data_IF_176236643285
#
_entry.id   IF_176236643285
#
_cell.length_a   1.000
_cell.length_b   1.000
_cell.length_c   1.000
_cell.angle_alpha   90.00
_cell.angle_beta   90.00
_cell.angle_gamma   90.00
#
_symmetry.space_group_name_H-M   'P 1'
#
loop_
_entity.id
_entity.type
_entity.pdbx_description
1 polymer ?
#
# COMPACT_ATOMS: atom_id res chain seq x y z
N UNK A 1 4.44 65.41 26.23
CA UNK A 1 4.70 64.05 26.94
C UNK A 1 6.16 63.53 25.42
N UNK A 2 7.26 63.61 26.75
CA UNK A 2 8.62 62.44 25.71
C UNK A 2 8.04 61.38 25.41
N UNK A 3 8.34 60.64 24.46
CA UNK A 3 8.32 59.12 23.99
C UNK A 3 9.72 58.36 24.64
N UNK A 4 9.90 57.31 25.56
CA UNK A 4 10.96 57.18 26.29
C UNK A 4 10.79 55.68 25.30
N UNK A 5 12.07 55.88 24.20
CA UNK A 5 12.35 54.68 23.93
C UNK A 5 13.57 54.00 24.79
N UNK A 6 12.90 53.22 25.52
CA UNK A 6 13.88 51.87 26.35
C UNK A 6 14.76 51.60 25.54
N UNK A 7 16.08 51.89 24.78
CA UNK A 7 17.14 50.91 24.44
C UNK A 7 17.77 50.26 25.68
N UNK A 8 17.28 49.30 25.55
CA UNK A 8 17.76 48.02 26.45
C UNK A 8 19.35 47.77 25.49
N UNK A 9 20.26 48.19 25.86
CA UNK A 9 21.55 47.86 25.44
C UNK A 9 21.96 46.49 26.28
N UNK A 10 21.82 45.01 25.59
CA UNK A 10 21.68 43.85 26.07
C UNK A 10 23.20 43.40 25.85
N UNK A 11 24.21 43.72 26.78
CA UNK A 11 25.75 43.25 26.97
C UNK A 11 25.59 42.05 26.96
N UNK A 12 25.41 41.05 25.55
CA UNK A 12 25.89 39.98 25.24
C UNK A 12 26.87 39.34 26.53
N UNK A 13 26.41 38.01 27.05
CA UNK A 13 27.93 37.49 28.07
C UNK A 13 28.99 37.53 27.03
N UNK A 14 29.95 37.91 27.49
CA UNK A 14 31.73 37.56 27.03
C UNK A 14 32.06 36.08 27.39
N UNK A 15 31.24 35.46 26.68
CA UNK A 15 31.21 34.00 26.70
C UNK A 15 32.20 33.62 24.76
N UNK A 16 32.74 32.11 24.62
CA UNK A 16 32.98 31.58 23.59
C UNK A 16 31.71 31.12 23.23
N UNK A 17 31.07 31.53 22.13
CA UNK A 17 30.00 31.23 21.53
C UNK A 17 30.32 30.25 20.34
N UNK A 18 30.98 30.36 19.69
CA UNK A 18 31.68 29.16 18.74
C UNK A 18 31.88 27.75 19.39
N UNK A 19 32.29 28.25 20.27
CA UNK A 19 32.47 26.46 21.63
C UNK A 19 31.41 25.91 21.85
N UNK A 20 30.39 26.95 22.61
CA UNK A 20 29.60 26.23 23.23
C UNK A 20 28.46 25.90 22.07
N UNK A 21 28.42 26.53 20.72
CA UNK A 21 27.63 26.15 19.94
C UNK A 21 28.40 24.64 18.89
N UNK A 22 29.36 24.63 18.95
CA UNK A 22 30.27 23.56 18.76
C UNK A 22 30.04 21.73 19.99
N UNK A 23 30.20 22.40 21.06
CA UNK A 23 29.48 21.69 21.76
C UNK A 23 28.21 21.47 21.81
N UNK A 24 27.39 21.98 21.69
CA UNK A 24 25.41 21.89 21.26
C UNK A 24 25.83 21.06 20.25
N UNK A 25 26.25 21.38 19.32
CA UNK A 25 25.47 20.90 17.92
C UNK A 25 26.49 18.88 18.13
N UNK A 26 27.58 19.08 18.76
CA UNK A 26 28.13 17.67 19.35
C UNK A 26 26.98 16.42 20.04
N UNK A 27 26.54 17.82 21.17
CA UNK A 27 25.75 17.02 22.21
C UNK A 27 24.95 16.26 21.22
N UNK A 28 24.05 17.38 20.76
CA UNK A 28 22.64 17.20 19.64
C UNK A 28 23.01 15.97 19.01
N UNK A 29 24.34 15.80 17.97
CA UNK A 29 24.14 14.34 17.31
C UNK A 29 24.72 13.43 18.47
N UNK A 30 25.66 13.17 19.16
CA UNK A 30 26.01 12.38 19.64
C UNK A 30 24.24 11.42 20.23
N UNK A 31 23.09 12.56 20.71
CA UNK A 31 22.23 11.81 21.45
C UNK A 31 21.39 11.19 20.51
N UNK A 32 21.38 12.17 18.97
CA UNK A 32 20.62 11.30 17.87
C UNK A 32 21.36 10.00 17.17
N UNK A 33 22.61 9.64 17.54
CA UNK A 33 23.04 8.75 17.06
C UNK A 33 22.91 7.62 17.86
N UNK A 34 22.85 7.90 19.42
CA UNK A 34 22.69 6.99 20.74
C UNK A 34 21.06 6.37 20.33
N UNK A 35 20.09 7.61 19.98
CA UNK A 35 18.97 7.03 20.22
C UNK A 35 18.65 6.39 18.72
N UNK A 36 19.32 6.41 17.45
CA UNK A 36 18.95 5.09 16.15
C UNK A 36 19.80 4.11 16.66
N UNK A 37 20.89 3.99 17.37
CA UNK A 37 21.38 3.06 17.59
C UNK A 37 20.63 1.99 18.59
N UNK A 38 20.25 2.82 19.85
CA UNK A 38 19.24 2.00 20.87
C UNK A 38 17.82 1.98 19.90
N UNK A 39 17.10 2.05 19.18
CA UNK A 39 15.82 1.66 18.17
C UNK A 39 16.32 0.60 17.71
N UNK A 40 17.87 0.76 16.97
CA UNK A 40 17.67 -0.23 15.79
C UNK A 40 17.92 -1.61 16.52
N UNK A 41 19.03 -1.67 18.09
CA UNK A 41 18.78 -2.84 18.46
C UNK A 41 17.72 -3.21 19.28
N UNK A 42 16.66 -2.41 19.89
CA UNK A 42 15.18 -2.46 20.02
C UNK A 42 14.49 -3.48 18.44
N UNK A 43 15.66 -3.47 17.58
CA UNK A 43 15.06 -4.16 16.61
C UNK A 43 13.85 -2.85 15.28
N UNK A 44 13.54 -2.01 15.51
CA UNK A 44 13.13 -0.96 15.06
C UNK A 44 13.53 -0.79 13.47
N UNK A 45 12.60 -0.44 12.82
CA UNK A 45 13.14 -0.29 11.30
C UNK A 45 12.39 1.41 10.26
N UNK A 46 13.01 1.81 9.87
CA UNK A 46 12.47 3.15 8.83
C UNK A 46 11.25 2.24 8.01
N UNK A 47 10.22 3.29 8.08
CA UNK A 47 9.17 2.90 7.82
C UNK A 47 8.30 4.40 6.98
N UNK A 48 8.64 4.09 5.68
CA UNK A 48 8.12 5.21 4.56
C UNK A 48 6.05 5.54 4.99
N UNK A 49 6.34 6.73 5.44
CA UNK A 49 4.65 7.26 5.51
C UNK A 49 3.96 7.26 4.48
N UNK A 50 2.90 6.23 3.83
CA UNK A 50 1.74 6.30 2.95
C UNK A 50 1.12 7.51 2.70
N UNK A 51 1.85 8.78 2.67
CA UNK A 51 0.97 10.17 2.26
C UNK A 51 0.55 10.51 1.29
N UNK A 52 -0.53 11.26 1.12
CA UNK A 52 -1.59 12.16 0.01
C UNK A 52 -0.33 12.38 -0.86
N UNK A 53 1.04 13.36 -0.74
CA UNK A 53 2.01 13.52 -1.61
C UNK A 53 2.79 12.69 -2.09
N UNK A 54 3.01 11.46 -1.45
CA UNK A 54 3.60 10.54 -2.09
C UNK A 54 2.51 9.88 -3.07
N UNK A 55 1.88 9.31 -2.49
CA UNK A 55 0.40 8.78 -3.98
C UNK A 55 0.39 9.47 -5.02
N UNK A 56 0.20 11.14 -4.51
CA UNK A 56 -0.08 11.83 -6.09
C UNK A 56 1.51 11.84 -6.95
N UNK A 57 2.46 11.75 -5.66
CA UNK A 57 3.71 11.69 -6.99
C UNK A 57 3.84 10.16 -7.61
N UNK A 58 3.38 8.98 -6.99
CA UNK A 58 3.50 8.31 -7.79
C UNK A 58 2.17 8.15 -9.07
N UNK A 59 0.95 8.52 -8.63
CA UNK A 59 -0.32 8.79 -9.46
C UNK A 59 0.12 9.81 -11.02
N UNK A 60 0.76 11.15 -10.80
CA UNK A 60 1.71 11.64 -11.58
C UNK A 60 2.80 10.75 -11.99
N UNK A 61 3.36 10.01 -11.84
CA UNK A 61 4.53 9.62 -12.27
C UNK A 61 3.81 7.96 -13.30
N UNK A 62 2.42 7.74 -12.69
CA UNK A 62 1.85 6.84 -13.62
C UNK A 62 1.60 7.79 -15.49
N UNK A 63 1.03 8.83 -15.36
CA UNK A 63 0.93 9.62 -16.58
C UNK A 63 1.87 9.64 -16.90
N UNK A 64 3.42 10.13 -16.52
CA UNK A 64 4.53 10.31 -17.04
C UNK A 64 4.90 9.26 -17.75
N UNK A 65 4.76 8.20 -17.52
CA UNK A 65 5.67 6.88 -17.96
C UNK A 65 4.63 6.55 -19.24
N UNK A 66 3.86 6.67 -19.46
CA UNK A 66 2.48 6.33 -20.44
C UNK A 66 3.06 5.07 -20.76
N UNK A 67 3.50 4.16 -22.00
CA UNK A 67 3.17 2.72 -22.04
C UNK A 67 4.35 2.21 -21.66
N UNK A 68 5.18 2.70 -20.84
CA UNK A 68 6.30 1.93 -19.99
C UNK A 68 5.81 1.76 -18.35
N UNK A 69 4.47 2.32 -18.25
CA UNK A 69 4.29 1.84 -16.80
C UNK A 69 3.11 0.59 -16.79
N UNK A 70 3.53 0.47 -15.44
CA UNK A 70 2.80 -1.32 -15.01
C UNK A 70 2.00 -0.63 -14.21
N UNK A 71 0.78 -0.29 -13.58
CA UNK A 71 0.04 0.87 -12.67
C UNK A 71 -0.50 -0.61 -11.99
N UNK A 72 -0.35 -0.48 -10.77
CA UNK A 72 -1.19 -1.29 -9.99
C UNK A 72 -1.88 -0.64 -8.73
N UNK A 73 -3.37 -1.13 -9.11
CA UNK A 73 -4.48 -0.85 -8.36
C UNK A 73 -4.86 -1.55 -7.61
N UNK A 74 -5.59 -1.24 -6.67
CA UNK A 74 -6.20 -2.12 -5.37
C UNK A 74 -6.08 -1.95 -4.47
N UNK A 75 -6.14 -2.77 -3.34
CA UNK A 75 -6.24 -2.99 -1.88
C UNK A 75 -4.60 -3.15 -1.40
N UNK A 76 -5.08 -3.76 -0.19
CA UNK A 76 -3.43 -4.39 0.88
C UNK A 76 -3.01 -5.51 0.31
N UNK A 77 -3.85 -6.64 -0.75
CA UNK A 77 -3.52 -7.71 -1.01
C UNK A 77 -1.92 -7.29 -2.16
N UNK A 78 -2.55 -6.33 -3.38
CA UNK A 78 -1.31 -6.08 -4.13
C UNK A 78 -0.43 -5.11 -3.32
N UNK A 79 -0.63 -4.18 -2.33
CA UNK A 79 0.27 -3.40 -1.63
C UNK A 79 1.36 -4.14 -1.61
N UNK A 80 0.65 -5.30 -0.36
CA UNK A 80 1.66 -6.16 0.68
C UNK A 80 2.43 -7.33 -0.48
N UNK A 81 1.45 -8.12 -1.38
CA UNK A 81 1.81 -9.03 -2.16
C UNK A 81 2.68 -8.92 -3.43
N UNK A 82 2.60 -7.99 -3.54
CA UNK A 82 3.70 -7.42 -5.23
C UNK A 82 4.48 -7.23 -5.23
N UNK A 83 5.97 -7.66 -5.36
CA UNK A 83 7.07 -7.17 -5.46
C UNK A 83 7.87 -6.64 -6.81
N UNK A 84 7.88 -4.96 -6.43
CA UNK A 84 8.07 -4.01 -7.52
C UNK A 84 9.18 -4.21 -8.33
N UNK A 85 10.43 -4.71 -7.51
CA UNK A 85 11.73 -4.85 -8.06
C UNK A 85 11.12 -6.39 -9.49
N UNK A 86 10.81 -7.65 -8.79
CA UNK A 86 10.50 -8.78 -9.43
C UNK A 86 9.76 -8.13 -10.67
N UNK A 87 8.30 -7.74 -10.58
CA UNK A 87 7.58 -7.01 -11.41
C UNK A 87 8.59 -6.30 -12.67
N UNK A 88 9.44 -5.54 -12.02
CA UNK A 88 10.09 -4.39 -13.24
C UNK A 88 10.98 -5.63 -14.07
N UNK A 89 11.86 -6.30 -13.33
CA UNK A 89 12.77 -7.30 -14.06
C UNK A 89 12.25 -8.48 -15.21
N UNK A 90 11.07 -9.07 -14.18
CA UNK A 90 10.14 -9.98 -14.99
C UNK A 90 9.07 -9.31 -16.02
N UNK A 91 8.27 -7.93 -16.24
CA UNK A 91 8.21 -7.08 -17.51
C UNK A 91 8.77 -6.69 -18.35
N UNK A 92 9.80 -6.63 -17.45
CA UNK A 92 10.57 -4.99 -18.49
C UNK A 92 9.59 -3.47 -18.53
N UNK A 93 8.45 -3.69 -17.71
CA UNK A 93 8.21 -2.45 -17.24
C UNK A 93 7.99 -1.82 -16.25
N UNK A 94 7.66 -0.39 -16.11
CA UNK A 94 7.55 0.35 -14.76
C UNK A 94 6.37 0.51 -13.83
N UNK A 95 7.00 -0.49 -12.78
CA UNK A 95 6.13 -0.22 -11.79
C UNK A 95 5.86 0.98 -11.07
N UNK A 96 4.36 1.12 -10.95
CA UNK A 96 3.80 2.17 -10.15
C UNK A 96 2.50 1.78 -8.73
N UNK A 97 3.21 1.40 -7.54
CA UNK A 97 1.83 1.15 -6.79
C UNK A 97 1.29 2.82 -6.90
N UNK A 98 -0.17 2.12 -6.82
CA UNK A 98 -1.69 2.80 -6.49
C UNK A 98 -2.20 2.33 -5.63
N UNK A 99 -2.15 1.07 -5.18
CA UNK A 99 -2.74 -0.04 -4.26
C UNK A 99 -2.47 0.89 -2.47
N UNK A 100 -4.18 1.15 -2.10
CA UNK A 100 -3.69 1.63 -0.69
C UNK A 100 -4.78 0.43 -0.03
N UNK A 101 -3.97 0.37 1.37
CA UNK A 101 -4.57 -0.80 2.16
C UNK A 101 -5.70 -0.45 2.97
N UNK A 102 -6.99 -1.37 2.87
CA UNK A 102 -8.13 -1.04 3.42
C UNK A 102 -8.94 -0.43 2.00
N UNK A 103 -8.64 -0.28 1.33
CA UNK A 103 -9.79 -0.08 0.21
C UNK A 103 -9.74 -0.31 -0.79
N UNK A 104 -11.20 -0.24 -1.95
CA UNK A 104 -11.46 -0.58 -3.10
C UNK A 104 -10.68 0.07 -3.90
N UNK A 105 -10.34 -0.92 -5.46
CA UNK A 105 -9.25 0.48 -6.46
C UNK A 105 -10.25 0.59 -6.76
N UNK A 106 -12.06 1.20 -7.26
CA UNK A 106 -12.47 1.32 -8.12
C UNK A 106 -12.41 2.90 -8.33
N UNK A 107 -12.09 3.72 -7.51
CA UNK A 107 -12.23 5.48 -7.28
C UNK A 107 -10.65 5.97 -8.46
N UNK A 108 -9.79 5.21 -7.44
CA UNK A 108 -8.64 5.05 -8.63
C UNK A 108 -8.71 4.76 -9.78
N UNK A 109 -9.09 3.52 -10.56
CA UNK A 109 -9.44 3.16 -11.68
C UNK A 109 -10.42 4.08 -12.33
N UNK A 110 -11.50 4.52 -11.93
CA UNK A 110 -11.97 5.88 -12.37
C UNK A 110 -11.18 7.04 -13.07
N UNK A 111 -10.35 7.46 -11.80
CA UNK A 111 -9.46 8.77 -12.18
C UNK A 111 -8.07 8.44 -12.81
N UNK A 112 -7.90 7.04 -13.39
CA UNK A 112 -6.98 6.81 -14.38
C UNK A 112 -7.57 6.67 -15.23
N UNK A 113 -8.86 6.52 -15.80
CA UNK A 113 -10.01 6.07 -17.11
C UNK A 113 -10.26 7.63 -17.77
N UNK A 114 -10.38 8.70 -16.89
CA UNK A 114 -10.80 10.21 -16.82
C UNK A 114 -9.27 10.80 -17.15
N UNK A 115 -8.37 9.77 -17.14
CA UNK A 115 -6.78 10.71 -17.52
C UNK A 115 -6.13 10.49 -18.87
N UNK A 116 -6.76 11.05 -19.81
CA UNK A 116 -5.58 10.77 -21.21
C UNK A 116 -4.38 10.23 -21.43
N UNK A 117 -3.88 10.76 -20.46
CA UNK A 117 -2.59 10.37 -20.30
C UNK A 117 -2.15 8.85 -20.19
N UNK A 118 -2.91 8.18 -19.95
CA UNK A 118 -2.56 6.57 -19.31
C UNK A 118 -3.31 5.71 -20.06
N UNK A 119 -1.91 5.22 -20.90
CA UNK A 119 -1.86 4.22 -22.05
C UNK A 119 -0.47 3.03 -21.59
N UNK A 120 -0.32 2.78 -20.25
CA UNK A 120 0.17 1.45 -19.89
C UNK A 120 -0.99 0.28 -19.31
N UNK A 121 0.25 -0.36 -19.16
CA UNK A 121 -1.09 -1.43 -18.48
C UNK A 121 -1.00 -1.41 -17.12
N UNK A 122 -2.39 -1.70 -16.41
CA UNK A 122 -3.14 -1.36 -15.35
C UNK A 122 -3.79 -2.74 -15.01
N UNK A 123 -2.54 -3.36 -13.83
CA UNK A 123 -3.31 -4.06 -12.84
C UNK A 123 -4.15 -3.93 -12.32
N UNK A 124 -5.78 -4.42 -12.06
CA UNK A 124 -6.37 -3.95 -11.03
C UNK A 124 -6.47 -5.29 -9.93
N UNK A 125 -6.22 -5.21 -8.68
CA UNK A 125 -6.69 -6.49 -7.65
C UNK A 125 -8.09 -6.49 -7.99
N UNK A 126 -8.66 -7.70 -7.98
CA UNK A 126 -9.87 -7.91 -7.71
C UNK A 126 -10.27 -8.55 -6.51
N UNK A 127 -11.39 -8.11 -5.86
CA UNK A 127 -11.73 -8.96 -4.43
C UNK A 127 -13.16 -8.39 -4.19
N UNK A 128 -14.53 -9.92 -4.37
CA UNK A 128 -15.69 -9.78 -4.77
C UNK A 128 -16.46 -8.58 -3.82
N UNK A 129 -16.29 -9.08 -2.62
CA UNK A 129 -16.70 -7.40 -1.79
C UNK A 129 -16.34 -6.02 -2.10
N UNK A 130 -14.80 -5.63 -2.43
CA UNK A 130 -14.69 -4.13 -2.90
C UNK A 130 -15.12 -3.85 -4.33
N UNK A 131 -15.97 -4.66 -5.29
CA UNK A 131 -16.35 -4.12 -6.38
C UNK A 131 -17.52 -3.41 -5.97
N UNK A 132 -18.12 -2.31 -6.51
CA UNK A 132 -19.09 -1.35 -5.85
C UNK A 132 -18.92 -0.72 -4.70
N UNK A 133 -17.63 -1.12 -3.90
CA UNK A 133 -17.55 -0.51 -2.99
C UNK A 133 -16.71 1.42 -2.93
N UNK A 134 -18.28 2.08 -2.14
CA UNK A 134 -17.53 3.32 -2.19
C UNK A 134 -17.33 4.08 -0.79
N UNK A 135 -16.32 4.97 -0.96
CA UNK A 135 -15.79 5.61 0.45
C UNK A 135 -14.73 4.80 0.52
N UNK A 136 -13.97 5.06 1.63
CA UNK A 136 -12.72 4.63 1.71
C UNK A 136 -11.42 5.89 1.46
N UNK A 137 -10.32 5.55 2.09
CA UNK A 137 -9.40 6.08 1.32
C UNK A 137 -8.43 6.74 0.34
N UNK A 138 -8.92 5.39 -0.72
CA UNK A 138 -8.52 5.23 -1.92
C UNK A 138 -9.53 6.59 -2.75
N UNK A 139 -10.92 6.56 -2.37
CA UNK A 139 -11.65 7.91 -2.78
C UNK A 139 -11.42 9.16 -2.31
N UNK A 140 -10.76 9.48 -0.98
CA UNK A 140 -10.68 10.69 -0.96
C UNK A 140 -9.35 11.27 -1.54
N UNK A 141 -8.05 10.02 -1.32
CA UNK A 141 -6.91 10.34 -2.25
C UNK A 141 -6.94 11.02 -3.47
N UNK A 142 -7.87 10.19 -4.28
CA UNK A 142 -8.09 10.04 -5.50
C UNK A 142 -8.74 11.73 -6.39
N UNK A 143 -9.93 12.23 -4.62
CA UNK A 143 -10.44 13.13 -5.33
C UNK A 143 -9.75 14.49 -4.76
N UNK A 144 -8.71 14.34 -3.53
CA UNK A 144 -7.68 15.27 -3.76
C UNK A 144 -6.93 15.38 -4.79
N UNK A 145 -6.40 14.47 -5.15
CA UNK A 145 -5.56 14.37 -6.56
C UNK A 145 -6.25 15.25 -7.77
N UNK A 146 -7.21 14.98 -7.90
CA UNK A 146 -8.21 15.61 -8.82
C UNK A 146 -8.14 17.12 -8.64
N UNK A 147 -8.51 17.54 -7.67
CA UNK A 147 -8.79 18.78 -7.25
C UNK A 147 -7.29 19.09 -7.41
N UNK A 148 -6.19 19.19 -6.87
CA UNK A 148 -5.07 19.11 -6.99
C UNK A 148 -4.22 19.30 -8.74
N UNK A 149 -5.05 18.64 -9.17
CA UNK A 149 -4.27 18.57 -10.90
C UNK A 149 -5.08 20.08 -11.67
N UNK A 150 -6.04 20.72 -10.96
CA UNK A 150 -6.31 21.51 -11.75
C UNK A 150 -5.19 22.43 -11.68
N UNK A 151 -5.41 23.94 -12.70
CA UNK A 151 -4.78 25.20 -13.03
C UNK A 151 -4.05 26.00 -11.47
N UNK A 152 -4.10 25.39 -10.89
CA UNK A 152 -3.95 26.01 -9.49
C UNK A 152 -2.78 25.79 -8.87
N UNK A 153 -1.64 25.30 -9.23
CA UNK A 153 -0.47 24.81 -8.30
C UNK A 153 0.73 25.13 -8.73
N UNK A 154 1.08 26.06 -9.68
CA UNK A 154 1.90 26.92 -9.78
C UNK A 154 3.18 27.60 -8.79
N UNK A 155 2.28 27.76 -7.43
CA UNK A 155 2.78 28.71 -6.52
C UNK A 155 2.56 27.56 -5.33
N UNK A 156 2.63 26.39 -4.82
CA UNK A 156 3.69 25.68 -3.64
C UNK A 156 4.88 26.35 -3.79
N UNK A 157 4.87 27.03 -2.65
CA UNK A 157 6.36 27.59 -2.43
C UNK A 157 7.32 26.72 -2.39
N UNK A 158 8.45 26.95 -3.09
CA UNK A 158 9.62 25.91 -2.93
C UNK A 158 10.16 25.68 -1.61
N UNK A 159 10.06 26.40 -0.40
CA UNK A 159 9.68 25.85 0.65
C UNK A 159 9.44 24.70 0.72
N UNK A 160 8.27 24.84 0.96
CA UNK A 160 7.06 23.36 1.08
C UNK A 160 7.72 22.87 0.82
N UNK A 161 7.97 22.21 -0.46
CA UNK A 161 8.30 21.34 -1.06
C UNK A 161 9.61 20.79 -0.84
N UNK A 162 10.57 21.59 -0.43
CA UNK A 162 12.07 21.39 0.21
C UNK A 162 11.96 20.95 1.76
N UNK A 163 11.07 21.40 2.32
CA UNK A 163 10.02 20.61 3.52
C UNK A 163 9.57 19.36 3.80
N UNK A 164 8.90 19.08 2.83
CA UNK A 164 7.90 18.13 2.51
C UNK A 164 9.12 16.84 2.21
N UNK A 165 10.36 17.04 1.37
CA UNK A 165 11.30 16.27 0.95
C UNK A 165 12.25 15.70 2.04
N UNK A 166 12.48 16.91 2.64
CA UNK A 166 13.71 16.97 4.11
C UNK A 166 13.12 15.96 4.73
N UNK A 167 11.46 16.09 5.27
CA UNK A 167 10.74 15.40 5.96
C UNK A 167 10.39 13.86 5.93
N UNK A 168 10.32 13.93 4.48
CA UNK A 168 10.21 12.33 4.08
C UNK A 168 11.21 11.21 4.22
N UNK A 169 12.66 12.30 3.38
CA UNK A 169 14.24 11.57 3.60
C UNK A 169 14.12 11.64 5.11
N UNK A 170 14.07 12.67 6.45
CA UNK A 170 14.35 11.91 7.05
C UNK A 170 13.58 10.50 7.74
N UNK A 171 12.31 10.67 7.96
CA UNK A 171 11.55 9.91 8.13
C UNK A 171 11.37 8.14 7.77
N UNK A 172 12.22 8.22 6.35
CA UNK A 172 12.36 7.18 5.21
C UNK A 172 13.78 6.77 5.81
N UNK A 173 14.53 7.61 7.02
CA UNK A 173 15.72 6.84 6.95
C UNK A 173 16.08 6.45 8.76
N UNK A 174 15.24 6.72 9.42
CA UNK A 174 15.43 7.13 11.16
C UNK A 174 14.38 6.36 11.55
N UNK A 175 14.58 5.29 12.40
CA UNK A 175 13.91 4.39 13.64
C UNK A 175 13.31 5.55 14.61
N UNK A 176 13.97 6.63 14.49
CA UNK A 176 12.79 7.40 15.78
C UNK A 176 11.66 7.45 15.32
N UNK A 177 11.38 7.64 13.83
CA UNK A 177 10.47 7.87 13.04
C UNK A 177 9.52 7.05 12.84
N UNK A 178 10.10 6.17 12.99
CA UNK A 178 9.07 4.74 12.69
C UNK A 178 7.85 4.87 13.51
N UNK A 179 6.66 3.82 12.40
CA UNK A 179 5.33 4.17 12.37
C UNK A 179 4.72 5.41 12.62
N UNK A 180 5.35 6.71 12.85
CA UNK A 180 4.76 7.81 12.54
C UNK A 180 4.80 8.47 13.93
N UNK A 181 5.60 8.05 14.48
CA UNK A 181 6.48 8.60 15.65
C UNK A 181 7.05 9.98 15.68
N UNK A 182 7.54 10.30 16.25
CA UNK A 182 8.38 11.58 16.67
C UNK A 182 9.50 11.39 17.85
N UNK A 183 10.65 11.72 17.67
CA UNK A 183 11.99 11.45 18.43
C UNK A 183 11.53 11.20 19.81
N UNK A 184 10.73 12.40 20.36
CA UNK A 184 10.51 12.72 21.49
C UNK A 184 9.72 11.56 22.42
N UNK A 185 8.24 11.03 21.12
CA UNK A 185 7.65 9.85 21.86
C UNK A 185 8.52 8.33 21.57
N UNK A 186 9.26 8.36 20.62
CA UNK A 186 10.43 7.15 20.44
C UNK A 186 11.03 7.20 21.64
N UNK A 187 12.04 8.26 22.20
CA UNK A 187 12.52 8.17 23.67
C UNK A 187 11.78 7.95 24.86
N UNK A 188 10.06 8.61 24.72
CA UNK A 188 9.45 8.18 26.29
C UNK A 188 9.29 6.88 26.16
N UNK A 189 8.66 6.10 24.81
CA UNK A 189 7.59 4.98 24.87
C UNK A 189 8.49 3.70 24.12
N UNK A 190 9.57 3.69 23.78
CA UNK A 190 10.25 2.88 22.84
C UNK A 190 11.18 2.87 23.87
N UNK A 191 12.31 3.65 23.73
CA UNK A 191 13.65 3.62 24.45
C UNK A 191 13.79 3.46 25.95
N UNK A 192 13.16 4.25 26.52
CA UNK A 192 12.86 4.21 28.72
C UNK A 192 12.43 3.04 28.79
N UNK A 193 11.29 2.88 27.90
CA UNK A 193 10.47 1.25 28.42
C UNK A 193 11.34 0.13 28.14
N UNK A 194 12.59 0.53 27.14
CA UNK A 194 13.18 -0.40 26.18
C UNK A 194 11.83 -1.49 25.77
N UNK A 195 10.80 -1.04 24.73
CA UNK A 195 9.96 -1.93 24.60
C UNK A 195 10.43 -2.29 22.91
N UNK A 196 10.62 -3.60 22.88
CA UNK A 196 10.74 -4.24 21.56
C UNK A 196 9.67 -4.27 20.00
N UNK A 197 10.67 -4.03 19.40
CA UNK A 197 10.13 -3.60 17.84
C UNK A 197 8.80 -4.71 17.62
N UNK A 198 7.65 -4.26 17.55
CA UNK A 198 6.79 -5.65 16.73
C UNK A 198 5.93 -4.91 15.28
N UNK A 199 7.21 -4.37 15.01
CA UNK A 199 7.10 -4.03 13.22
C UNK A 199 6.44 -5.26 11.95
N UNK A 200 5.42 -5.24 12.29
CA UNK A 200 5.28 -6.79 11.29
C UNK A 200 5.20 -5.72 9.89
N UNK A 201 4.97 -4.75 9.61
CA UNK A 201 4.66 -4.05 8.80
C UNK A 201 5.78 -3.10 8.31
N UNK A 202 6.67 -2.61 7.05
CA UNK A 202 7.62 -1.95 6.54
C UNK A 202 7.23 -1.35 5.60
N UNK A 203 6.94 0.13 5.17
CA UNK A 203 6.31 0.44 4.07
C UNK A 203 8.02 1.22 3.55
N UNK A 204 8.21 0.57 1.90
CA UNK A 204 9.30 1.36 1.21
C UNK A 204 8.72 2.57 0.54
N UNK A 205 9.72 3.37 0.01
CA UNK A 205 9.51 4.83 -0.05
C UNK A 205 8.63 5.03 -1.81
N UNK A 206 8.43 3.19 -2.48
CA UNK A 206 8.11 3.11 -3.75
C UNK A 206 6.60 2.75 -3.49
N UNK A 207 6.14 2.77 -1.75
CA UNK A 207 5.00 2.16 -1.58
C UNK A 207 4.69 0.80 -1.23
N UNK A 208 5.18 0.61 -1.91
CA UNK A 208 5.35 -1.43 -1.69
C UNK A 208 5.55 -1.60 -0.31
N UNK A 209 4.88 -2.48 0.40
CA UNK A 209 5.23 -2.44 1.82
C UNK A 209 4.99 -4.21 1.98
N UNK A 210 6.29 -4.36 3.19
CA UNK A 210 7.03 -5.58 4.09
C UNK A 210 5.34 -6.31 4.72
N UNK A 211 5.53 -7.79 4.64
CA UNK A 211 4.57 -8.18 5.67
C UNK A 211 5.07 -9.10 6.25
N UNK A 212 6.00 -9.29 7.79
CA UNK A 212 6.73 -10.42 8.06
C UNK A 212 5.49 -10.92 9.19
N UNK A 213 4.97 -11.94 8.62
CA UNK A 213 4.17 -12.46 9.57
C UNK A 213 4.81 -13.70 10.84
N UNK A 214 6.20 -13.42 10.80
CA UNK A 214 6.91 -13.86 12.19
C UNK A 214 6.53 -13.38 13.06
N UNK A 215 6.80 -11.96 13.15
CA UNK A 215 6.80 -10.77 14.12
C UNK A 215 5.31 -10.59 14.91
N UNK A 216 4.93 -11.60 14.86
CA UNK A 216 2.62 -11.30 15.19
C UNK A 216 2.58 -12.50 15.74
N UNK A 217 1.99 -12.30 16.85
CA UNK A 217 1.33 -13.48 17.45
C UNK A 217 0.28 -14.34 17.17
N UNK A 218 0.85 -15.66 16.81
CA UNK A 218 -0.01 -16.56 16.11
C UNK A 218 -0.41 -17.70 17.08
N UNK A 219 -1.66 -18.05 16.57
CA UNK A 219 -2.45 -18.08 15.98
C UNK A 219 -3.96 -17.25 15.89
N UNK A 220 -3.86 -15.94 17.30
CA UNK A 220 -4.43 -14.96 17.36
C UNK A 220 -4.65 -14.31 16.58
N UNK A 221 -3.49 -13.29 15.72
CA UNK A 221 -3.79 -12.81 14.74
C UNK A 221 -4.04 -13.18 13.57
N UNK A 222 -4.09 -14.55 13.69
CA UNK A 222 -5.08 -15.16 12.31
C UNK A 222 -6.66 -15.24 12.43
N UNK A 223 -6.98 -15.83 13.91
CA UNK A 223 -8.41 -15.51 14.00
C UNK A 223 -8.87 -14.09 14.15
N UNK A 224 -8.45 -13.34 14.36
CA UNK A 224 -8.66 -11.82 14.80
C UNK A 224 -9.11 -11.27 12.96
N UNK A 225 -8.20 -11.87 11.99
CA UNK A 225 -8.40 -11.74 10.61
C UNK A 225 -9.52 -12.63 9.77
N UNK A 226 -9.94 -13.87 10.87
CA UNK A 226 -11.09 -14.48 10.38
C UNK A 226 -12.45 -13.71 10.98
N UNK A 227 -12.86 -12.97 12.17
CA UNK A 227 -13.86 -12.87 12.88
C UNK A 227 -13.80 -11.18 11.91
N UNK A 228 -12.68 -10.64 11.42
CA UNK A 228 -12.83 -9.57 10.28
C UNK A 228 -13.84 -9.70 9.34
N UNK A 229 -13.08 -10.72 8.73
CA UNK A 229 -13.20 -10.97 7.52
C UNK A 229 -14.04 -11.55 7.61
N UNK A 230 -15.46 -12.32 8.73
CA UNK A 230 -16.61 -12.46 9.32
C UNK A 230 -17.46 -11.63 9.10
N UNK A 231 -17.11 -10.53 9.83
CA UNK A 231 -17.48 -8.83 10.10
C UNK A 231 -18.25 -8.93 11.44
N UNK A 232 -17.49 -9.83 12.05
CA UNK A 232 -17.88 -9.91 13.60
C UNK A 232 -17.26 -9.73 14.80
N UNK A 233 -17.22 -8.94 15.54
CA UNK A 233 -16.18 -8.76 16.65
C UNK A 233 -16.26 -10.05 17.58
N UNK A 234 -15.46 -10.70 17.46
CA UNK A 234 -15.14 -12.36 18.34
C UNK A 234 -13.90 -12.13 19.08
N UNK A 235 -14.27 -12.16 20.48
CA UNK A 235 -12.87 -12.25 21.37
C UNK A 235 -12.09 -13.77 21.09
N UNK A 236 -11.22 -13.42 20.36
CA UNK A 236 -10.28 -14.94 19.09
C UNK A 236 -9.40 -15.56 20.72
N UNK A 237 -9.65 -15.19 22.15
CA UNK A 237 -8.66 -15.44 23.24
C UNK A 237 -9.44 -16.61 23.83
N UNK A 238 -10.80 -16.54 23.41
CA UNK A 238 -11.88 -17.61 24.00
C UNK A 238 -11.61 -18.96 23.78
N UNK A 239 -11.67 -20.35 25.04
CA UNK A 239 -11.87 -21.42 24.79
C UNK A 239 -12.84 -22.42 23.42
N UNK A 240 -12.04 -22.85 22.57
CA UNK A 240 -12.63 -23.19 21.43
C UNK A 240 -12.70 -22.31 20.22
N UNK A 241 -11.75 -21.46 20.24
CA UNK A 241 -12.16 -20.13 19.53
C UNK A 241 -12.46 -20.90 17.69
N UNK A 242 -11.25 -21.55 17.24
CA UNK A 242 -11.42 -22.86 16.02
C UNK A 242 -12.66 -23.40 16.11
N UNK A 243 -13.48 -23.75 16.71
CA UNK A 243 -14.64 -24.47 16.61
C UNK A 243 -16.09 -23.89 16.42
N UNK A 244 -15.38 -22.47 16.81
CA UNK A 244 -16.61 -21.56 16.88
C UNK A 244 -16.65 -20.86 15.70
N UNK A 245 -15.46 -20.65 15.67
CA UNK A 245 -14.80 -20.03 13.71
C UNK A 245 -15.65 -20.67 12.89
N UNK A 246 -14.98 -21.97 12.87
CA UNK A 246 -15.88 -22.86 11.71
C UNK A 246 -17.10 -22.97 12.13
N UNK A 247 -17.91 -23.31 12.90
CA UNK A 247 -19.20 -23.10 13.00
C UNK A 247 -19.70 -21.90 12.25
N UNK A 248 -19.28 -20.56 12.60
CA UNK A 248 -19.68 -19.51 12.00
C UNK A 248 -19.61 -19.29 10.46
N UNK A 249 -18.68 -19.81 10.12
CA UNK A 249 -18.11 -20.35 8.61
C UNK A 249 -18.98 -20.76 7.63
N UNK A 250 -19.53 -22.11 8.51
CA UNK A 250 -20.18 -23.36 8.01
C UNK A 250 -21.77 -22.46 7.66
N UNK A 251 -22.38 -21.89 8.76
CA UNK A 251 -23.16 -21.27 8.82
C UNK A 251 -23.81 -20.30 7.55
N UNK A 252 -22.66 -19.42 7.04
CA UNK A 252 -22.24 -18.58 5.74
C UNK A 252 -23.29 -19.01 4.97
N UNK A 253 -24.41 -17.99 4.07
CA UNK A 253 -24.44 -18.29 3.15
C UNK A 253 -24.17 -17.20 1.96
N UNK A 254 -24.17 -17.95 0.54
CA UNK A 254 -24.11 -16.84 -0.62
C UNK A 254 -24.74 -15.31 -0.28
N UNK A 255 -23.59 -14.47 -0.65
CA UNK A 255 -24.35 -13.17 -1.22
C UNK A 255 -25.55 -13.39 -2.37
N UNK A 256 -25.54 -11.77 -2.26
CA UNK A 256 -26.46 -11.72 -3.68
C UNK A 256 -25.63 -10.68 -4.27
N UNK A 257 -26.18 -10.89 -5.67
CA UNK A 257 -24.98 -10.12 -6.64
C UNK A 257 -25.55 -9.03 -7.60
N UNK A 258 -26.85 -8.17 -7.38
CA UNK A 258 -27.67 -7.83 -8.36
C UNK A 258 -27.00 -6.18 -8.70
N UNK A 259 -26.28 -5.83 -7.15
CA UNK A 259 -25.38 -4.66 -7.12
C UNK A 259 -23.76 -4.78 -7.45
N UNK A 260 -23.63 -6.20 -7.34
CA UNK A 260 -21.84 -6.51 -7.80
C UNK A 260 -22.03 -6.46 -9.43
N UNK A 261 -22.79 -6.96 -10.01
CA UNK A 261 -23.30 -7.24 -11.74
C UNK A 261 -23.73 -5.86 -11.80
N UNK A 262 -24.02 -4.91 -11.80
CA UNK A 262 -24.42 -3.41 -12.02
C UNK A 262 -22.65 -2.78 -11.68
N UNK A 263 -22.12 -2.97 -10.65
CA UNK A 263 -20.44 -2.27 -10.15
C UNK A 263 -19.56 -3.20 -11.62
N UNK A 264 -19.89 -4.05 -11.62
CA UNK A 264 -18.86 -4.93 -12.82
C UNK A 264 -19.20 -4.18 -13.80
N UNK A 265 -20.17 -4.22 -14.58
CA UNK A 265 -20.29 -3.11 -15.52
C UNK A 265 -19.74 -1.77 -16.35
N UNK A 266 -19.86 -1.04 -14.71
CA UNK A 266 -19.03 0.30 -14.16
C UNK A 266 -17.86 0.06 -14.62
N UNK A 267 -17.32 -0.78 -14.18
CA UNK A 267 -15.67 -1.01 -14.09
C UNK A 267 -15.15 -1.58 -15.40
N UNK A 268 -16.03 -2.17 -15.82
CA UNK A 268 -15.69 -2.45 -17.60
C UNK A 268 -15.58 -1.69 -18.36
N UNK A 269 -16.67 -0.63 -18.19
CA UNK A 269 -16.59 0.74 -19.26
C UNK A 269 -15.77 1.60 -18.81
N UNK A 270 -15.15 1.85 -17.50
CA UNK A 270 -13.74 2.51 -16.96
C UNK A 270 -12.64 1.92 -17.80
N UNK A 271 -12.27 0.65 -17.71
CA UNK A 271 -11.05 -0.15 -18.24
C UNK A 271 -11.00 0.27 -19.77
N UNK A 272 -12.60 -0.19 -20.24
CA UNK A 272 -12.63 0.31 -21.85
C UNK A 272 -12.19 1.45 -22.17
N UNK A 273 -12.54 2.68 -21.52
CA UNK A 273 -11.94 3.98 -21.56
C UNK A 273 -10.72 3.86 -21.97
N UNK A 274 -9.94 3.06 -21.11
CA UNK A 274 -8.16 3.34 -20.96
C UNK A 274 -7.81 1.93 -21.79
N UNK A 275 -8.62 0.89 -22.48
CA UNK A 275 -8.23 0.30 -23.95
C UNK A 275 -8.64 0.85 -24.59
N UNK A 276 -9.52 1.99 -24.99
CA UNK A 276 -9.65 2.67 -26.37
C UNK A 276 -8.58 3.70 -26.67
N UNK A 277 -7.82 4.53 -25.75
CA UNK A 277 -6.31 4.65 -26.16
C UNK A 277 -5.56 3.86 -25.91
N UNK A 278 -5.48 2.52 -25.85
CA UNK A 278 -4.08 2.04 -26.19
C UNK A 278 -3.40 1.40 -25.01
N UNK A 279 -4.20 1.66 -23.86
CA UNK A 279 -3.74 1.24 -22.42
C UNK A 279 -4.11 0.11 -22.07
N UNK A 280 -3.93 -1.32 -21.61
CA UNK A 280 -4.52 -2.56 -21.15
C UNK A 280 -5.13 -2.48 -19.49
N UNK A 281 -6.01 -3.02 -19.39
CA UNK A 281 -6.35 -3.47 -17.96
C UNK A 281 -6.19 -5.13 -17.70
N UNK A 282 -6.05 -5.49 -16.24
CA UNK A 282 -6.23 -7.11 -15.99
C UNK A 282 -6.56 -7.07 -15.00
N UNK A 283 -7.41 -7.68 -14.68
CA UNK A 283 -7.62 -7.70 -13.37
C UNK A 283 -7.35 -9.34 -12.21
N UNK A 284 -6.59 -9.02 -11.31
CA UNK A 284 -5.97 -10.02 -10.45
C UNK A 284 -6.55 -10.72 -9.13
N UNK A 285 -7.34 -11.44 -8.95
CA UNK A 285 -7.69 -11.75 -7.79
C UNK A 285 -6.34 -12.64 -6.73
N UNK A 286 -5.62 -11.82 -6.23
CA UNK A 286 -4.76 -12.62 -5.07
C UNK A 286 -5.17 -13.71 -4.22
N UNK A 287 -4.18 -14.54 -3.99
CA UNK A 287 -4.34 -15.81 -2.95
C UNK A 287 -4.87 -15.51 -1.63
N UNK A 288 -5.71 -16.57 -0.93
CA UNK A 288 -5.90 -16.39 -0.09
C UNK A 288 -6.14 -17.73 0.61
N UNK A 289 -6.17 -18.12 1.76
CA UNK A 289 -5.63 -19.19 2.28
C UNK A 289 -6.69 -19.75 3.79
N UNK A 290 -6.82 -20.84 4.18
CA UNK A 290 -7.36 -21.58 5.54
C UNK A 290 -8.63 -20.93 5.31
N UNK A 291 -9.57 -20.53 6.63
CA UNK A 291 -10.62 -20.02 6.74
C UNK A 291 -11.13 -19.04 6.01
N UNK A 292 -10.05 -18.22 5.97
CA UNK A 292 -10.84 -16.47 5.03
C UNK A 292 -10.76 -17.47 3.71
N UNK A 293 -10.24 -18.06 3.16
CA UNK A 293 -11.03 -18.43 1.83
C UNK A 293 -12.20 -19.40 1.96
N UNK A 294 -11.93 -19.63 2.82
CA UNK A 294 -13.74 -20.69 3.04
C UNK A 294 -14.87 -20.06 3.16
N UNK A 295 -14.37 -18.62 3.51
CA UNK A 295 -15.49 -17.74 4.39
C UNK A 295 -15.51 -17.13 2.68
N UNK A 296 -14.51 -16.54 1.49
CA UNK A 296 -14.88 -15.86 0.64
C UNK A 296 -15.44 -16.98 -0.13
N UNK A 297 -15.16 -18.69 -0.74
CA UNK A 297 -15.83 -19.25 -1.39
C UNK A 297 -17.29 -19.25 -1.04
N UNK A 298 -17.67 -19.48 0.21
CA UNK A 298 -19.38 -19.44 0.43
C UNK A 298 -20.12 -18.26 0.42
N UNK A 299 -19.26 -16.97 0.57
CA UNK A 299 -19.99 -16.11 0.31
C UNK A 299 -20.49 -15.39 -0.88
N UNK A 300 -18.98 -15.50 -1.89
CA UNK A 300 -18.93 -15.36 -3.06
C UNK A 300 -18.57 -16.37 -4.53
N UNK A 301 -19.45 -17.39 -4.58
CA UNK A 301 -19.20 -18.71 -4.92
C UNK A 301 -18.84 -18.26 -6.72
N UNK A 302 -17.73 -18.83 -6.96
CA UNK A 302 -17.43 -18.38 -8.56
C UNK A 302 -18.43 -18.67 -9.53
N UNK A 303 -19.02 -19.34 -9.98
CA UNK A 303 -19.92 -19.11 -11.03
C UNK A 303 -21.24 -17.96 -10.53
N UNK A 304 -21.16 -17.08 -9.64
CA UNK A 304 -22.11 -16.14 -9.05
C UNK A 304 -20.92 -14.68 -9.27
N UNK A 305 -20.16 -14.86 -8.89
CA UNK A 305 -19.38 -13.71 -9.01
C UNK A 305 -18.14 -13.22 -10.04
N UNK A 306 -17.02 -14.32 -9.52
CA UNK A 306 -15.94 -14.48 -10.40
C UNK A 306 -16.29 -14.32 -12.34
N UNK A 307 -16.91 -15.47 -12.13
CA UNK A 307 -17.05 -15.84 -13.82
C UNK A 307 -17.93 -14.55 -14.23
N UNK A 308 -18.95 -14.20 -13.40
CA UNK A 308 -20.03 -13.46 -13.86
C UNK A 308 -18.79 -11.83 -14.23
N UNK A 309 -18.37 -11.40 -13.22
CA UNK A 309 -17.31 -10.57 -13.30
C UNK A 309 -16.71 -10.17 -14.53
N UNK A 310 -16.34 -11.44 -14.88
CA UNK A 310 -15.35 -11.61 -15.89
C UNK A 310 -15.89 -11.38 -17.15
N UNK A 311 -17.16 -11.64 -17.47
CA UNK A 311 -18.19 -11.42 -18.30
C UNK A 311 -18.42 -10.19 -18.51
N UNK A 312 -19.18 -9.90 -17.47
CA UNK A 312 -19.69 -8.33 -17.44
C UNK A 312 -18.58 -7.49 -17.91
N UNK A 313 -17.45 -7.36 -17.69
CA UNK A 313 -16.17 -6.58 -18.03
C UNK A 313 -15.72 -6.78 -19.20
N UNK A 314 -16.16 -8.00 -19.65
CA UNK A 314 -15.36 -8.69 -21.10
C UNK A 314 -13.78 -8.01 -20.95
N UNK A 315 -13.63 -8.64 -20.26
CA UNK A 315 -12.05 -8.33 -19.95
C UNK A 315 -10.98 -9.50 -19.47
N UNK A 316 -9.61 -9.43 -20.03
CA UNK A 316 -8.98 -10.41 -19.00
C UNK A 316 -9.10 -10.42 -17.79
N UNK A 317 -9.25 -11.55 -16.80
CA UNK A 317 -8.65 -11.93 -15.25
C UNK A 317 -8.52 -13.14 -14.94
N UNK A 318 -7.34 -12.97 -14.17
CA UNK A 318 -6.25 -13.72 -13.61
C UNK A 318 -6.38 -14.18 -12.21
N UNK A 319 -7.32 -15.52 -11.35
CA UNK A 319 -8.12 -15.69 -10.35
C UNK A 319 -6.99 -16.62 -9.39
N UNK A 320 -5.97 -16.44 -8.61
CA UNK A 320 -5.18 -17.66 -7.93
C UNK A 320 -5.58 -18.78 -7.79
N UNK A 321 -6.56 -19.15 -7.01
CA UNK A 321 -7.45 -20.16 -7.25
C UNK A 321 -7.58 -21.19 -8.31
N UNK A 322 -7.70 -20.60 -9.43
CA UNK A 322 -8.03 -21.07 -10.77
C UNK A 322 -6.78 -21.39 -11.61
N UNK A 323 -5.54 -20.72 -11.42
CA UNK A 323 -4.58 -21.23 -12.60
C UNK A 323 -3.43 -22.00 -11.17
N UNK A 324 -3.14 -22.85 -11.87
CA UNK A 324 -2.24 -24.04 -10.90
C UNK A 324 -0.85 -23.73 -10.66
N UNK A 325 -0.14 -22.64 -11.46
CA UNK A 325 0.84 -22.08 -11.04
C UNK A 325 0.79 -20.92 -9.80
N UNK A 326 -0.18 -20.72 -9.96
CA UNK A 326 -1.16 -19.65 -8.68
C UNK A 326 -1.16 -19.81 -7.38
N UNK A 327 -1.46 -21.14 -7.42
CA UNK A 327 -2.03 -22.58 -6.58
C UNK A 327 -0.97 -22.25 -5.30
N UNK A 328 -1.16 -22.42 -4.34
CA UNK A 328 -0.38 -23.17 -3.27
C UNK A 328 0.77 -22.77 -2.28
N UNK A 329 0.69 -20.95 -2.16
CA UNK A 329 0.58 -19.71 -1.77
C UNK A 329 -0.16 -19.66 -0.26
N UNK A 330 0.33 -19.75 0.54
CA UNK A 330 -0.21 -19.71 2.08
C UNK A 330 0.07 -18.21 2.57
N UNK A 331 -1.28 -17.70 3.03
CA UNK A 331 -1.22 -16.41 3.36
C UNK A 331 -1.74 -17.07 4.97
N UNK A 332 -0.36 -16.16 5.41
CA UNK A 332 -0.56 -16.61 7.06
C UNK A 332 -1.40 -15.69 7.85
N UNK A 333 -2.03 -14.83 7.63
CA UNK A 333 -3.21 -14.10 8.14
C UNK A 333 -4.69 -14.52 7.45
N UNK A 334 -4.52 -15.26 6.52
CA UNK A 334 -5.52 -16.18 5.66
C UNK A 334 -5.66 -15.60 4.29
N UNK A 335 -5.21 -13.60 4.15
CA UNK A 335 -5.41 -12.78 2.93
C UNK A 335 -4.52 -12.14 2.39
N UNK A 336 -3.32 -12.37 3.10
CA UNK A 336 -2.21 -11.50 2.44
C UNK A 336 -0.87 -12.50 2.44
N UNK A 337 0.25 -12.39 2.02
CA UNK A 337 1.47 -13.23 1.32
C UNK A 337 2.42 -12.73 2.50
N UNK A 338 3.29 -13.26 3.05
CA UNK A 338 4.52 -13.09 3.72
C UNK A 338 5.75 -12.39 2.65
N UNK A 339 6.07 -11.75 3.44
CA UNK A 339 7.22 -11.13 2.73
C UNK A 339 8.30 -11.87 2.20
N UNK A 340 8.44 -13.56 2.31
CA UNK A 340 8.79 -14.32 2.05
C UNK A 340 8.77 -15.05 0.37
N UNK A 341 7.24 -15.03 0.50
CA UNK A 341 6.85 -15.56 -0.74
C UNK A 341 6.37 -14.70 -2.03
N UNK A 342 5.96 -13.39 -1.70
CA UNK A 342 5.63 -12.50 -2.79
C UNK A 342 6.56 -12.45 -3.56
N UNK A 343 8.00 -12.24 -3.50
CA UNK A 343 9.09 -12.13 -4.77
C UNK A 343 8.56 -13.61 -5.88
N UNK A 344 7.94 -14.80 -5.38
CA UNK A 344 7.86 -15.80 -5.60
C UNK A 344 6.55 -15.88 -6.90
N UNK A 345 5.66 -15.73 -5.78
CA UNK A 345 4.72 -15.44 -6.29
C UNK A 345 4.41 -14.20 -7.22
N UNK A 346 5.45 -13.21 -7.11
CA UNK A 346 5.25 -12.15 -8.57
C UNK A 346 5.54 -12.75 -9.69
N UNK A 347 6.71 -13.29 -9.53
CA UNK A 347 7.69 -13.86 -10.92
C UNK A 347 6.94 -14.94 -11.41
N UNK A 348 5.62 -15.80 -10.89
CA UNK A 348 5.11 -16.81 -10.92
C UNK A 348 3.52 -16.00 -12.02
N UNK A 349 3.31 -15.33 -11.60
CA UNK A 349 2.28 -14.24 -11.62
C UNK A 349 2.58 -13.51 -13.24
N UNK A 350 3.37 -13.01 -13.34
CA UNK A 350 4.15 -11.98 -14.50
C UNK A 350 4.30 -13.04 -15.47
N UNK A 351 5.23 -14.53 -15.58
CA UNK A 351 5.39 -15.67 -16.16
C UNK A 351 4.12 -15.63 -16.97
N UNK A 352 3.21 -15.98 -15.93
CA UNK A 352 1.33 -16.12 -16.29
C UNK A 352 0.88 -15.52 -17.41
N UNK A 353 1.00 -13.85 -16.78
CA UNK A 353 0.55 -12.81 -17.38
C UNK A 353 1.29 -12.31 -19.23
N UNK A 354 2.29 -13.21 -18.99
CA UNK A 354 3.38 -13.71 -20.87
C UNK A 354 2.48 -14.74 -21.12
N UNK A 355 2.53 -15.55 -21.03
CA UNK A 355 2.23 -16.94 -21.61
C UNK A 355 0.49 -16.77 -22.06
N UNK A 356 -0.52 -15.77 -21.14
CA UNK A 356 -1.25 -15.41 -21.52
C UNK A 356 -1.47 -14.35 -22.86
N UNK A 357 -0.59 -13.88 -23.21
CA UNK A 357 -0.33 -12.63 -24.02
C UNK A 357 -1.35 -11.48 -23.67
N UNK A 358 -1.16 -11.17 -22.15
CA UNK A 358 -1.41 -9.97 -21.75
C UNK A 358 -0.57 -8.89 -21.67
N UNK A 359 0.74 -9.10 -21.34
CA UNK A 359 1.97 -8.39 -21.71
C UNK A 359 2.49 -8.31 -22.96
N UNK A 360 2.80 -7.45 -24.28
CA UNK A 360 2.98 -7.54 -25.03
C UNK A 360 4.74 -8.40 -24.71
N UNK A 361 5.01 -9.08 -25.95
CA UNK A 361 6.61 -9.69 -25.95
C UNK A 361 7.49 -8.86 -25.66
N UNK A 362 8.73 -8.95 -24.98
CA UNK A 362 9.53 -8.06 -24.63
C UNK A 362 9.73 -7.66 -25.54
N UNK A 363 10.09 -6.61 -26.00
CA UNK A 363 11.11 -5.87 -27.19
C UNK A 363 12.25 -5.60 -26.62
N UNK A 364 12.97 -6.45 -26.48
CA UNK A 364 14.49 -6.78 -26.45
C UNK A 364 14.85 -5.42 -26.86
N UNK A 365 15.18 -4.82 -26.07
CA UNK A 365 15.91 -3.60 -26.03
C UNK A 365 16.96 -4.50 -25.86
N UNK A 366 17.76 -3.54 -27.39
CA UNK A 366 19.26 -3.98 -28.02
C UNK A 366 19.87 -3.34 -26.98
N UNK A 367 20.60 -3.79 -25.62
CA UNK A 367 21.93 -3.20 -24.79
C UNK A 367 22.98 -2.88 -25.86
N UNK A 368 23.13 -2.06 -25.98
CA UNK A 368 24.37 -1.15 -26.60
C UNK A 368 24.93 -0.64 -25.97
#
# INVERSE_FOLDING_TARGET
>A
MPSSTSSSERVLPQVPWPGLLAAAVLLFFAAAIGMEMRLDALGYQPTARDSQERWQAARARASRLGERALILVGASRFQLGLDLDVLRRETGLEPVQLALDGSGGEPILAGLANDPKIRGTVLVEYYDHTVGARGGVAEDMQRRHEKSSGRLRLWKRPAERSETRLTEWLHERLNAYADGANPWSSLRWRILPAAEARQYLVTRPDRSRLADYARVDMPDFYYRRVARTLGEEIDVKGPSIEALLAQRIAALKAEDNADFLAASREVGRMAEQIRARGGQVIFVAMPSSGMVREIERRRYPRERFWERFVAETGLPGIHSDHEPELRGYACPDGSHLDVRDRGRYTAALADLMKRKGFLAPDQGGTRQ
#
